data_IF_465853916820
#
_entry.id   IF_465853916820
#
_cell.length_a   1.000
_cell.length_b   1.000
_cell.length_c   1.000
_cell.angle_alpha   90.00
_cell.angle_beta   90.00
_cell.angle_gamma   90.00
#
_symmetry.space_group_name_H-M   'P 1'
#
loop_
_entity.id
_entity.type
_entity.pdbx_description
1 polymer ?
#
# COMPACT_ATOMS: atom_id res chain seq x y z
N UNK A 1 -6.30 31.74 19.65
CA UNK A 1 -7.24 30.37 19.52
C UNK A 1 -5.90 29.10 19.29
N UNK A 2 -4.67 29.27 18.60
CA UNK A 2 -3.75 28.80 18.64
C UNK A 2 -3.74 27.57 19.93
N UNK A 3 -2.75 28.49 20.79
CA UNK A 3 -3.18 28.08 22.47
C UNK A 3 -4.18 26.96 22.44
N UNK A 4 -5.56 26.75 22.17
CA UNK A 4 -6.56 25.87 22.59
C UNK A 4 -6.41 24.74 21.70
N UNK A 5 -5.84 24.75 20.38
CA UNK A 5 -5.96 24.09 19.60
C UNK A 5 -4.27 22.70 19.76
N UNK A 6 -3.52 23.55 20.13
CA UNK A 6 -2.48 22.91 21.10
C UNK A 6 -2.57 21.41 21.93
N UNK A 7 -3.52 22.38 23.05
CA UNK A 7 -4.11 21.93 24.42
C UNK A 7 -4.92 20.90 24.22
N UNK A 8 -5.79 21.11 22.62
CA UNK A 8 -7.16 19.69 22.73
C UNK A 8 -6.37 18.37 21.61
N UNK A 9 -5.41 19.01 21.12
CA UNK A 9 -4.80 17.81 20.76
C UNK A 9 -3.39 16.79 21.40
N UNK A 10 -3.25 17.39 22.74
CA UNK A 10 -2.32 17.06 23.46
C UNK A 10 -3.15 16.16 24.68
N UNK A 11 -4.51 16.40 24.52
CA UNK A 11 -5.29 15.59 25.82
C UNK A 11 -6.45 14.53 24.50
N UNK A 12 -5.94 14.62 23.23
CA UNK A 12 -6.33 13.61 22.37
C UNK A 12 -5.85 13.01 21.97
N UNK A 13 -4.59 12.84 21.97
CA UNK A 13 -3.22 11.94 21.26
C UNK A 13 -1.87 12.32 22.35
N UNK A 14 -1.79 12.58 22.99
CA UNK A 14 -0.39 12.80 23.80
C UNK A 14 0.70 12.47 23.12
N UNK A 15 0.67 10.80 22.42
CA UNK A 15 1.55 10.44 21.54
C UNK A 15 1.95 11.10 20.28
N UNK A 16 0.88 11.38 19.18
CA UNK A 16 0.71 12.36 18.46
C UNK A 16 1.24 13.60 18.72
N UNK A 17 0.97 14.05 19.70
CA UNK A 17 1.48 15.38 20.37
C UNK A 17 2.99 15.43 20.07
N UNK A 18 3.32 14.18 20.51
CA UNK A 18 4.81 14.34 21.23
C UNK A 18 5.75 13.84 19.95
N UNK A 19 4.99 13.39 18.70
CA UNK A 19 5.68 12.71 17.48
C UNK A 19 5.58 14.59 16.63
N UNK A 20 4.33 15.31 16.82
CA UNK A 20 4.76 16.35 15.99
C UNK A 20 5.35 17.36 16.59
N UNK A 21 5.46 17.73 17.93
CA UNK A 21 6.78 18.65 18.40
C UNK A 21 7.89 18.25 18.25
N UNK A 22 8.35 17.05 18.26
CA UNK A 22 10.08 15.92 17.78
C UNK A 22 10.11 16.84 16.84
N UNK A 23 9.03 16.60 15.65
CA UNK A 23 9.76 16.77 14.00
C UNK A 23 9.15 18.05 13.38
N UNK A 24 8.19 18.43 14.03
CA UNK A 24 8.16 19.95 13.51
C UNK A 24 8.69 21.06 13.98
N UNK A 25 10.00 20.92 14.06
CA UNK A 25 11.25 22.08 13.67
C UNK A 25 11.01 23.06 12.56
N UNK A 26 11.17 24.24 12.66
CA UNK A 26 11.43 25.29 11.52
C UNK A 26 12.19 24.90 10.42
N UNK A 27 13.26 24.33 10.85
CA UNK A 27 14.38 23.89 10.02
C UNK A 27 13.79 22.69 8.66
N UNK A 28 13.20 21.73 9.86
CA UNK A 28 12.90 20.81 9.28
C UNK A 28 11.31 21.02 8.07
N UNK A 29 10.47 22.12 8.55
CA UNK A 29 9.78 22.13 7.70
C UNK A 29 9.92 23.34 6.75
N UNK A 30 10.73 24.03 6.41
CA UNK A 30 11.37 25.41 5.72
C UNK A 30 11.99 23.36 4.56
N UNK A 31 12.86 22.89 5.12
CA UNK A 31 13.27 21.62 4.48
C UNK A 31 12.47 20.90 3.30
N UNK A 32 11.23 20.70 4.20
CA UNK A 32 10.12 19.43 3.68
C UNK A 32 9.57 20.47 2.34
N UNK A 33 9.03 22.05 2.62
CA UNK A 33 8.41 23.01 1.50
C UNK A 33 9.32 23.16 0.45
N UNK A 34 10.64 23.17 0.57
CA UNK A 34 11.87 23.25 -0.25
C UNK A 34 11.74 22.33 -0.99
N UNK A 35 11.92 20.91 -0.57
CA UNK A 35 11.37 19.69 -1.33
C UNK A 35 10.58 19.51 -2.04
N UNK A 36 9.43 20.13 -1.54
CA UNK A 36 7.85 19.82 -2.45
C UNK A 36 7.59 20.64 -3.22
N UNK A 37 7.87 22.31 -3.19
CA UNK A 37 8.18 22.80 -4.35
C UNK A 37 9.32 22.93 -5.34
N UNK A 38 10.51 22.37 -5.03
CA UNK A 38 11.52 22.16 -6.25
C UNK A 38 10.75 20.89 -7.15
N UNK A 39 10.49 19.79 -6.37
CA UNK A 39 10.23 18.72 -6.74
C UNK A 39 8.93 18.91 -7.85
N UNK A 40 7.97 19.75 -7.43
CA UNK A 40 7.03 19.89 -8.02
C UNK A 40 7.50 21.15 -9.37
N UNK A 41 7.95 21.84 -9.75
CA UNK A 41 8.62 23.01 -10.24
C UNK A 41 9.70 21.97 -11.45
N UNK A 42 10.48 20.74 -10.99
CA UNK A 42 11.57 19.82 -12.02
C UNK A 42 10.59 18.68 -12.56
N UNK A 43 9.24 18.87 -12.00
CA UNK A 43 7.76 17.59 -12.60
C UNK A 43 7.88 18.23 -13.78
N UNK A 44 7.06 19.57 -13.41
CA UNK A 44 6.95 20.52 -14.68
C UNK A 44 7.57 20.58 -15.63
N UNK A 45 8.70 21.25 -15.30
CA UNK A 45 9.82 21.22 -16.55
C UNK A 45 10.11 20.27 -17.08
N UNK A 46 10.43 19.36 -16.76
CA UNK A 46 10.34 17.74 -17.68
C UNK A 46 8.98 17.40 -18.06
N UNK A 47 8.01 17.87 -17.95
CA UNK A 47 7.01 17.86 -18.83
C UNK A 47 6.66 19.05 -20.14
N UNK A 48 7.38 20.10 -19.58
CA UNK A 48 6.80 21.16 -20.90
C UNK A 48 8.41 21.00 -21.74
N UNK A 49 9.47 20.52 -21.21
CA UNK A 49 10.21 20.05 -22.32
C UNK A 49 10.18 18.66 -23.32
N UNK A 50 9.24 18.22 -22.90
CA UNK A 50 8.47 17.32 -24.20
C UNK A 50 7.41 18.01 -25.01
N UNK A 51 7.05 19.43 -24.94
CA UNK A 51 6.58 19.67 -25.62
C UNK A 51 6.84 19.76 -27.22
N UNK A 52 6.24 20.22 -28.39
CA UNK A 52 6.87 20.20 -29.75
C UNK A 52 7.09 21.83 -29.96
N UNK A 53 8.53 21.86 -30.14
CA UNK A 53 8.92 23.09 -30.89
C UNK A 53 9.08 23.27 -32.32
N UNK A 54 9.10 24.11 -33.23
CA UNK A 54 8.70 24.79 -34.67
C UNK A 54 10.10 24.70 -34.55
N UNK A 55 10.53 23.60 -35.37
CA UNK A 55 12.66 23.43 -35.98
C UNK A 55 11.95 24.08 -37.53
N UNK A 56 12.88 25.41 -37.39
CA UNK A 56 12.82 25.85 -39.03
C UNK A 56 13.47 25.31 -40.33
N UNK A 57 14.13 24.16 -39.98
CA UNK A 57 15.14 23.48 -41.25
C UNK A 57 14.34 21.82 -41.04
N UNK A 58 13.27 21.82 -40.87
CA UNK A 58 12.96 20.01 -40.43
C UNK A 58 11.48 20.62 -41.87
N UNK A 59 11.40 20.43 -42.99
CA UNK A 59 10.13 20.02 -44.04
C UNK A 59 9.87 18.93 -43.97
N UNK A 60 9.01 18.37 -42.93
CA UNK A 60 8.59 16.77 -42.75
C UNK A 60 6.96 17.03 -41.69
N UNK A 61 6.23 16.17 -41.86
CA UNK A 61 5.23 15.80 -41.07
C UNK A 61 6.16 15.84 -39.42
N UNK A 62 5.36 16.51 -38.38
CA UNK A 62 6.27 16.24 -36.92
C UNK A 62 5.73 15.83 -36.16
N UNK A 63 5.74 14.72 -35.77
CA UNK A 63 4.77 14.08 -34.80
C UNK A 63 5.53 14.28 -33.48
N UNK A 64 4.35 14.63 -32.42
CA UNK A 64 4.56 14.25 -30.95
C UNK A 64 3.50 13.57 -29.98
N UNK A 65 3.27 13.08 -28.81
CA UNK A 65 2.34 12.63 -27.92
C UNK A 65 1.35 13.50 -27.55
N UNK A 66 1.51 15.68 -27.70
CA UNK A 66 1.02 16.29 -27.56
C UNK A 66 0.22 17.01 -28.12
N UNK A 67 0.18 16.42 -29.57
CA UNK A 67 -0.29 17.04 -30.68
C UNK A 67 -1.35 16.78 -30.79
N UNK A 68 -2.67 17.10 -32.22
CA UNK A 68 -3.86 17.35 -31.90
C UNK A 68 -4.40 16.39 -33.38
N UNK A 69 -3.33 16.21 -34.24
CA UNK A 69 -3.56 16.06 -35.67
C UNK A 69 -3.97 14.43 -35.92
N UNK A 70 -3.46 13.73 -37.28
CA UNK A 70 -3.90 12.21 -37.48
C UNK A 70 -2.71 11.66 -36.97
N UNK A 71 -3.79 10.59 -36.55
CA UNK A 71 -2.61 10.01 -35.36
C UNK A 71 -1.51 8.80 -35.93
N UNK A 72 -0.64 8.37 -35.29
CA UNK A 72 0.09 6.98 -35.63
C UNK A 72 0.73 6.65 -33.78
N UNK A 73 0.32 5.73 -33.77
CA UNK A 73 0.71 4.98 -32.23
C UNK A 73 0.64 5.20 -31.04
N UNK A 74 1.47 6.03 -30.86
CA UNK A 74 2.17 6.62 -29.80
C UNK A 74 2.24 8.17 -30.31
N UNK A 75 2.02 8.47 -31.10
CA UNK A 75 2.24 10.16 -31.29
C UNK A 75 1.28 10.84 -32.32
N UNK A 76 0.89 11.68 -32.32
CA UNK A 76 0.29 12.64 -33.11
C UNK A 76 0.75 13.50 -34.20
N UNK A 77 0.17 13.94 -35.53
CA UNK A 77 0.92 14.67 -36.05
C UNK A 77 0.40 16.12 -35.38
N UNK A 78 1.84 17.63 -36.24
CA UNK A 78 1.49 18.49 -35.14
C UNK A 78 0.75 19.66 -35.91
N UNK A 79 0.00 19.95 -35.83
CA UNK A 79 -0.82 20.90 -36.51
C UNK A 79 -0.36 22.19 -36.22
N UNK A 80 -0.13 23.49 -37.23
CA UNK A 80 0.09 24.21 -36.63
C UNK A 80 -1.16 25.25 -36.09
N UNK A 81 -1.16 26.21 -35.20
CA UNK A 81 -1.64 27.04 -34.77
C UNK A 81 -1.94 28.94 -35.69
N UNK A 82 -1.25 28.53 -36.27
CA UNK A 82 -1.77 29.65 -37.03
C UNK A 82 -0.87 30.89 -36.06
N UNK A 83 0.12 30.63 -35.40
CA UNK A 83 0.65 31.93 -34.12
C UNK A 83 2.26 31.57 -34.34
N UNK A 84 2.64 30.70 -35.58
CA UNK A 84 3.90 30.05 -35.20
C UNK A 84 4.21 29.16 -34.13
N UNK A 85 3.27 28.46 -33.76
CA UNK A 85 3.46 27.35 -32.98
C UNK A 85 2.81 25.90 -33.80
N UNK A 86 2.52 25.25 -32.30
CA UNK A 86 1.47 24.19 -32.93
C UNK A 86 0.34 23.79 -32.03
N UNK A 87 -0.46 23.44 -32.27
CA UNK A 87 -1.75 22.97 -31.39
C UNK A 87 -1.33 21.86 -30.31
N UNK A 88 -1.59 21.95 -29.01
CA UNK A 88 -1.63 21.18 -28.53
C UNK A 88 -2.41 20.80 -27.36
N UNK A 89 -2.30 19.44 -27.05
CA UNK A 89 -3.76 18.80 -26.42
C UNK A 89 -2.89 18.55 -24.70
N UNK A 90 -3.73 20.06 -24.22
CA UNK A 90 -3.41 20.26 -22.91
C UNK A 90 -4.07 19.73 -22.07
N UNK A 91 -5.08 18.83 -22.41
CA UNK A 91 -5.87 17.67 -21.46
C UNK A 91 -5.09 16.75 -21.48
N UNK A 92 -4.35 16.25 -22.40
CA UNK A 92 -3.34 15.26 -21.89
C UNK A 92 -2.27 15.35 -21.45
N UNK A 93 -1.62 16.75 -21.31
CA UNK A 93 -0.30 16.98 -20.90
C UNK A 93 -0.52 17.01 -19.68
N UNK A 94 -2.15 17.04 -18.87
CA UNK A 94 -2.09 17.64 -17.44
C UNK A 94 -2.41 15.95 -17.09
N UNK A 95 -3.22 15.59 -17.46
CA UNK A 95 -3.23 13.86 -17.39
C UNK A 95 -2.38 13.03 -17.23
N UNK A 96 -0.97 13.50 -17.96
CA UNK A 96 0.39 12.63 -17.75
C UNK A 96 1.07 13.49 -16.24
N UNK A 97 0.96 14.96 -16.61
CA UNK A 97 1.19 15.24 -14.85
C UNK A 97 0.66 14.48 -13.74
N UNK A 98 -0.57 14.26 -13.45
CA UNK A 98 -1.62 13.48 -12.77
C UNK A 98 -0.79 12.29 -12.30
N UNK A 99 -1.04 11.70 -13.87
CA UNK A 99 -0.23 10.28 -13.22
C UNK A 99 1.16 10.45 -12.66
N UNK A 100 2.14 10.89 -13.01
CA UNK A 100 3.51 11.24 -12.57
C UNK A 100 3.06 11.59 -10.75
N UNK A 101 2.69 13.02 -10.62
CA UNK A 101 2.08 13.32 -9.33
C UNK A 101 1.54 11.63 -8.35
N UNK A 102 0.57 11.07 -9.17
CA UNK A 102 0.17 9.87 -8.66
C UNK A 102 1.16 8.63 -8.00
N UNK A 103 1.94 8.86 -8.91
CA UNK A 103 3.10 7.46 -8.75
C UNK A 103 4.05 8.02 -8.18
N UNK A 104 4.69 9.15 -7.95
CA UNK A 104 5.65 9.61 -7.03
C UNK A 104 4.99 9.89 -5.20
N UNK A 105 3.54 9.94 -5.96
CA UNK A 105 2.94 9.83 -4.31
C UNK A 105 2.93 8.65 -3.98
N UNK A 106 2.63 7.92 -4.54
CA UNK A 106 2.66 5.94 -4.30
C UNK A 106 3.58 5.66 -3.74
N UNK A 107 4.66 5.94 -4.26
CA UNK A 107 6.52 5.34 -3.83
C UNK A 107 7.10 6.26 -2.59
N UNK A 108 5.89 7.93 -2.72
CA UNK A 108 6.41 8.53 -1.32
C UNK A 108 6.04 7.78 0.04
N UNK A 109 4.61 8.12 0.15
CA UNK A 109 3.92 7.73 0.85
C UNK A 109 4.05 6.03 1.41
N UNK A 110 4.10 4.76 0.66
CA UNK A 110 4.18 3.91 0.84
C UNK A 110 5.66 3.19 1.43
N UNK A 111 7.03 3.19 0.61
CA UNK A 111 8.18 3.46 0.55
C UNK A 111 8.51 4.61 2.29
N UNK A 112 8.46 5.57 1.98
CA UNK A 112 8.96 6.37 2.54
C UNK A 112 8.41 6.68 4.08
N UNK A 113 7.04 6.31 4.22
CA UNK A 113 6.54 6.07 4.88
C UNK A 113 7.00 5.10 5.46
N UNK A 114 6.81 4.04 5.23
CA UNK A 114 7.30 2.58 6.00
C UNK A 114 8.59 2.57 6.53
N UNK A 115 9.61 3.22 5.85
CA UNK A 115 10.89 3.15 6.40
C UNK A 115 11.04 3.94 7.81
N UNK A 116 10.22 5.41 7.72
CA UNK A 116 10.03 6.07 8.45
C UNK A 116 9.66 5.74 9.70
N UNK A 117 8.62 4.63 9.96
CA UNK A 117 7.98 4.20 10.86
C UNK A 117 9.04 3.14 11.47
N UNK A 118 9.78 2.25 10.75
CA UNK A 118 10.43 1.32 11.01
C UNK A 118 11.87 1.84 11.62
N UNK A 119 12.22 2.84 10.83
CA UNK A 119 13.58 3.83 11.21
C UNK A 119 13.41 4.54 12.99
N UNK A 120 12.55 4.88 13.30
CA UNK A 120 11.95 5.39 14.52
C UNK A 120 11.59 4.27 15.34
N UNK A 121 11.08 3.16 15.23
CA UNK A 121 10.52 2.03 16.25
C UNK A 121 12.21 1.47 16.85
N UNK A 122 13.12 1.40 15.34
CA UNK A 122 14.18 0.84 15.69
C UNK A 122 15.11 1.38 16.29
N UNK A 123 15.21 2.57 16.25
CA UNK A 123 15.89 3.74 17.02
C UNK A 123 15.15 3.51 18.80
N UNK A 124 13.52 3.66 18.69
CA UNK A 124 13.40 3.54 20.09
C UNK A 124 13.15 2.08 20.76
N UNK A 125 13.69 0.90 20.27
CA UNK A 125 13.93 -0.08 20.77
C UNK A 125 15.35 -0.05 21.15
N UNK A 126 15.98 0.65 20.11
CA UNK A 126 17.64 -0.04 20.37
C UNK A 126 18.27 1.25 21.55
N UNK A 127 16.95 2.41 22.09
CA UNK A 127 17.80 3.68 23.11
C UNK A 127 16.84 2.86 24.20
N UNK A 128 15.81 1.98 24.51
CA UNK A 128 15.15 1.29 25.23
C UNK A 128 13.94 2.28 25.31
N UNK A 129 13.79 3.29 24.93
CA UNK A 129 12.68 4.34 25.02
C UNK A 129 11.33 3.74 24.82
N UNK A 130 10.91 2.63 23.48
CA UNK A 130 9.60 1.84 23.66
C UNK A 130 9.90 1.36 24.98
N UNK A 131 10.54 0.15 25.77
CA UNK A 131 10.17 -0.12 27.17
C UNK A 131 9.31 0.95 27.91
N UNK A 132 10.04 2.05 28.09
CA UNK A 132 9.39 3.30 28.55
C UNK A 132 7.49 3.21 28.21
N UNK A 133 7.20 3.49 27.16
CA UNK A 133 6.00 3.45 26.38
C UNK A 133 5.06 2.34 26.29
N UNK A 134 5.95 0.92 26.87
CA UNK A 134 5.34 -0.27 27.26
C UNK A 134 4.40 -0.07 28.35
N UNK A 135 5.19 0.73 29.51
CA UNK A 135 4.97 0.92 30.58
C UNK A 135 3.92 1.70 31.18
N UNK A 136 3.69 3.21 30.18
CA UNK A 136 2.90 4.01 30.31
C UNK A 136 1.31 2.71 30.08
N UNK A 137 0.74 4.16 31.39
CA UNK A 137 -0.57 3.42 31.61
C UNK A 137 -1.51 3.96 29.96
N UNK A 138 -1.34 3.89 28.82
CA UNK A 138 -1.77 4.62 27.47
C UNK A 138 -2.14 2.78 26.54
N UNK A 139 -3.25 3.03 26.00
CA UNK A 139 -3.64 2.12 25.05
C UNK A 139 -2.71 1.79 24.15
N UNK A 140 -2.45 0.35 23.86
CA UNK A 140 -1.11 0.11 22.60
C UNK A 140 -1.91 0.85 21.12
N UNK A 141 -3.31 0.84 21.18
CA UNK A 141 -3.46 1.83 19.67
C UNK A 141 -3.57 3.03 19.63
N UNK A 142 -3.73 3.75 21.41
CA UNK A 142 -3.14 5.26 20.96
C UNK A 142 -2.03 5.45 20.95
N UNK A 143 -0.97 4.94 21.48
CA UNK A 143 0.65 5.05 21.15
C UNK A 143 0.20 4.55 19.95
N UNK A 144 0.08 3.35 19.16
CA UNK A 144 1.26 3.10 17.39
C UNK A 144 0.30 3.73 16.76
N UNK A 145 -0.99 3.84 17.35
CA UNK A 145 -1.93 4.66 16.28
C UNK A 145 -1.03 6.12 16.08
N UNK A 146 -0.88 6.76 17.39
CA UNK A 146 -0.17 8.00 17.48
C UNK A 146 1.34 8.34 16.82
N UNK A 147 1.83 6.82 16.54
CA UNK A 147 3.02 7.10 15.47
C UNK A 147 2.88 7.16 14.59
N UNK A 148 1.89 5.79 13.81
CA UNK A 148 0.87 6.15 12.24
C UNK A 148 0.77 7.33 11.68
N UNK A 149 0.19 8.60 13.03
CA UNK A 149 0.25 9.70 12.30
C UNK A 149 1.17 10.52 12.62
N UNK A 150 1.27 10.72 13.66
CA UNK A 150 3.08 11.52 13.97
C UNK A 150 4.24 11.27 13.16
N UNK A 151 4.62 10.05 12.66
CA UNK A 151 5.83 9.99 12.89
C UNK A 151 6.60 10.37 11.18
N UNK A 152 5.16 9.46 10.29
CA UNK A 152 5.71 10.18 8.91
C UNK A 152 4.87 11.76 8.35
N UNK A 153 4.74 12.62 10.06
CA UNK A 153 3.96 14.08 9.39
C UNK A 153 4.79 14.92 8.36
N UNK A 154 6.12 14.96 8.12
CA UNK A 154 6.38 15.90 7.37
C UNK A 154 6.84 15.17 5.86
N UNK A 155 6.06 13.46 5.82
CA UNK A 155 5.69 13.52 4.52
C UNK A 155 4.19 13.85 4.34
N UNK A 156 3.60 13.47 5.17
CA UNK A 156 2.06 14.25 5.09
C UNK A 156 2.18 15.44 4.46
N UNK A 157 2.98 16.25 5.42
CA UNK A 157 3.08 18.29 4.42
C UNK A 157 3.79 17.98 3.23
N UNK A 158 5.01 17.30 2.97
CA UNK A 158 4.57 17.08 1.62
C UNK A 158 3.82 16.81 0.55
N UNK A 159 3.15 15.67 0.54
CA UNK A 159 1.87 15.43 -0.19
C UNK A 159 0.90 16.20 0.20
N UNK A 160 0.54 17.28 1.21
CA UNK A 160 -0.45 18.19 1.44
C UNK A 160 -0.09 19.20 0.87
N UNK A 161 1.44 19.83 0.29
CA UNK A 161 1.92 21.07 -0.46
C UNK A 161 1.46 20.40 -1.90
N UNK A 162 1.86 19.52 -2.32
CA UNK A 162 1.82 18.82 -3.70
C UNK A 162 -0.31 18.84 -4.08
N UNK A 163 -0.62 18.46 -3.05
CA UNK A 163 -2.22 18.41 -3.88
C UNK A 163 -3.09 19.67 -4.24
N UNK A 164 -2.81 20.60 -4.40
CA UNK A 164 -3.23 21.85 -4.82
C UNK A 164 -2.40 21.56 -6.46
N UNK A 165 -1.39 20.84 -6.80
CA UNK A 165 -0.97 20.62 -8.14
C UNK A 165 -1.72 19.57 -8.84
N UNK A 166 -1.78 18.45 -8.26
CA UNK A 166 -2.57 17.06 -8.08
C UNK A 166 -3.93 17.90 -8.36
N UNK A 167 -4.65 18.42 -7.71
CA UNK A 167 -6.19 18.66 -8.03
C UNK A 167 -6.59 19.59 -9.09
N UNK A 168 -5.21 20.37 -9.79
CA UNK A 168 -5.58 21.55 -10.57
C UNK A 168 -5.00 20.55 -11.90
N UNK A 169 -4.11 19.60 -11.88
CA UNK A 169 -3.87 18.66 -12.69
C UNK A 169 -5.18 17.56 -13.50
N UNK A 170 -6.12 17.13 -12.25
CA UNK A 170 -7.33 16.74 -12.36
C UNK A 170 -8.52 17.28 -12.94
N UNK A 171 -8.64 18.20 -13.09
CA UNK A 171 -9.35 19.21 -13.43
C UNK A 171 -9.17 19.84 -14.82
N UNK A 172 -7.66 20.14 -14.98
CA UNK A 172 -7.16 20.44 -16.54
C UNK A 172 -6.91 19.02 -17.40
N UNK A 173 -6.89 17.89 -16.70
CA UNK A 173 -7.27 16.99 -17.14
C UNK A 173 -8.28 15.80 -17.26
N UNK A 174 -9.71 16.69 -17.53
CA UNK A 174 -10.88 16.43 -17.14
C UNK A 174 -11.20 14.87 -16.67
N UNK A 175 -10.62 14.84 -15.43
CA UNK A 175 -10.73 13.46 -14.64
C UNK A 175 -12.11 13.45 -13.55
N UNK A 176 -12.88 12.65 -13.81
CA UNK A 176 -14.64 13.06 -12.99
C UNK A 176 -13.87 13.02 -11.28
N UNK A 177 -13.95 13.86 -10.69
CA UNK A 177 -14.33 14.10 -9.40
C UNK A 177 -14.47 13.09 -8.62
N UNK A 178 -15.19 11.76 -8.83
CA UNK A 178 -15.93 10.75 -8.19
C UNK A 178 -14.77 9.84 -8.26
N UNK A 179 -14.16 9.63 -9.09
CA UNK A 179 -12.79 8.61 -9.29
C UNK A 179 -11.79 8.85 -9.03
N UNK A 180 -11.55 10.35 -8.87
CA UNK A 180 -10.39 11.30 -7.99
C UNK A 180 -10.85 10.79 -6.54
N UNK A 181 -11.79 10.97 -5.96
CA UNK A 181 -12.34 10.39 -4.41
C UNK A 181 -11.71 9.11 -4.15
N UNK A 182 -12.56 8.06 -5.17
CA UNK A 182 -12.14 6.92 -5.11
C UNK A 182 -10.65 6.48 -4.79
N UNK A 183 -9.85 7.03 -5.90
CA UNK A 183 -8.23 7.36 -5.66
C UNK A 183 -7.50 6.99 -4.31
N UNK A 184 -7.89 8.50 -3.48
CA UNK A 184 -7.21 8.91 -2.26
C UNK A 184 -8.00 8.18 -1.42
N UNK A 185 -9.24 7.62 -1.54
CA UNK A 185 -9.53 6.34 -0.35
C UNK A 185 -9.10 5.17 -0.47
N UNK A 186 -9.18 4.81 -1.70
CA UNK A 186 -7.67 3.98 -1.64
C UNK A 186 -6.29 4.02 -1.60
N UNK A 187 -5.51 5.11 -1.94
CA UNK A 187 -4.21 5.84 -1.31
C UNK A 187 -4.46 5.55 0.33
N UNK A 188 -5.18 6.34 1.10
CA UNK A 188 -5.37 6.36 2.42
C UNK A 188 -5.32 4.65 3.14
N UNK A 189 -6.71 3.84 2.66
CA UNK A 189 -6.58 2.15 3.05
C UNK A 189 -5.13 2.15 3.03
N UNK A 190 -4.68 2.11 1.94
CA UNK A 190 -3.01 1.46 1.06
C UNK A 190 -2.23 2.00 2.06
N UNK A 191 -1.90 3.26 2.79
CA UNK A 191 -1.24 3.47 3.51
C UNK A 191 -1.37 2.92 5.23
N UNK A 192 -2.68 2.99 5.91
CA UNK A 192 -3.21 2.26 6.80
C UNK A 192 -2.82 0.65 7.02
N UNK A 193 -2.82 0.09 5.70
CA UNK A 193 -2.42 -1.06 5.49
C UNK A 193 -0.80 -1.45 5.60
N UNK A 194 -0.15 -0.78 4.84
CA UNK A 194 1.36 -0.89 5.31
C UNK A 194 2.04 -0.39 6.04
N UNK A 195 1.59 0.53 6.87
CA UNK A 195 2.07 1.65 8.01
C UNK A 195 1.92 0.17 9.34
N UNK A 196 0.62 -0.18 8.91
CA UNK A 196 0.35 -1.35 10.10
C UNK A 196 1.38 -2.57 10.30
N UNK A 197 1.22 -3.10 8.96
CA UNK A 197 2.61 -3.95 8.81
C UNK A 197 3.40 -3.97 8.85
N UNK A 198 3.93 -2.59 8.81
CA UNK A 198 5.49 -1.83 9.14
C UNK A 198 5.84 -2.13 10.58
N UNK A 199 4.42 -1.62 11.39
CA UNK A 199 5.03 -0.87 13.16
C UNK A 199 4.85 -2.99 13.67
N UNK A 200 3.85 -3.70 12.55
CA UNK A 200 4.24 -5.11 13.23
C UNK A 200 5.60 -5.52 13.18
N UNK A 201 6.19 -6.21 11.59
CA UNK A 201 7.44 -6.34 11.15
C UNK A 201 8.26 -5.52 12.22
N UNK A 202 8.37 -4.57 12.54
CA UNK A 202 8.74 -3.56 13.78
C UNK A 202 8.86 -4.01 14.85
N UNK A 203 7.50 -4.57 15.55
CA UNK A 203 7.79 -4.98 16.71
C UNK A 203 8.33 -6.16 16.81
N UNK A 204 8.32 -7.82 15.70
CA UNK A 204 8.41 -8.17 15.55
C UNK A 204 10.03 -8.41 15.19
N UNK A 205 10.81 -7.92 14.57
CA UNK A 205 11.92 -8.17 14.13
C UNK A 205 12.94 -7.38 14.56
N UNK A 206 12.85 -7.04 16.15
CA UNK A 206 13.71 -6.54 16.57
C UNK A 206 15.22 -6.91 16.86
N UNK A 207 15.62 -8.29 16.58
CA UNK A 207 16.81 -8.60 16.53
C UNK A 207 17.34 -7.52 15.36
N UNK A 208 17.11 -7.33 13.96
CA UNK A 208 17.41 -6.79 13.01
C UNK A 208 18.09 -5.50 13.10
N UNK A 209 17.25 -4.53 14.39
CA UNK A 209 17.66 -3.62 14.81
C UNK A 209 17.76 -2.36 13.45
N UNK A 210 18.86 -2.17 13.18
CA UNK A 210 18.82 -0.87 12.16
C UNK A 210 18.62 -1.19 10.87
N UNK A 211 19.16 -2.43 10.35
CA UNK A 211 18.68 -3.44 9.35
C UNK A 211 17.48 -3.38 8.63
N UNK A 212 16.33 -3.31 10.20
CA UNK A 212 14.91 -3.47 10.02
C UNK A 212 14.29 -2.35 8.99
N UNK A 213 14.26 -1.21 8.97
CA UNK A 213 13.81 -0.06 7.99
C UNK A 213 14.32 -0.43 6.64
N UNK A 214 15.43 -0.43 6.29
CA UNK A 214 15.85 -0.81 4.97
C UNK A 214 15.11 -2.10 4.13
N UNK A 215 15.19 -3.68 5.03
CA UNK A 215 14.67 -4.54 4.77
C UNK A 215 13.37 -4.32 4.20
N UNK A 216 12.27 -3.83 5.28
CA UNK A 216 10.97 -3.70 5.19
C UNK A 216 10.88 -2.25 3.68
N UNK A 217 11.52 -1.49 3.93
CA UNK A 217 11.06 -0.32 2.87
C UNK A 217 11.59 -0.67 1.29
N UNK A 218 12.14 -1.95 1.44
CA UNK A 218 12.76 -2.60 0.13
C UNK A 218 11.81 -3.04 -0.09
N UNK A 219 11.49 -3.75 0.32
CA UNK A 219 10.44 -5.46 0.14
C UNK A 219 9.52 -4.49 -0.48
N UNK A 220 8.96 -2.94 0.68
CA UNK A 220 7.80 -2.69 -0.21
C UNK A 220 8.03 -1.63 -1.19
N UNK A 221 9.05 -1.32 -2.01
CA UNK A 221 9.67 -0.87 -2.92
C UNK A 221 9.77 -1.45 -4.26
N UNK A 222 10.41 -3.01 -3.96
CA UNK A 222 10.62 -4.26 -4.89
C UNK A 222 8.95 -4.56 -5.27
N UNK A 223 7.93 -4.81 -4.36
CA UNK A 223 6.52 -5.09 -4.49
C UNK A 223 5.83 -3.91 -5.18
N UNK A 224 6.34 -2.92 -4.89
CA UNK A 224 5.67 -1.45 -6.19
C UNK A 224 6.14 -1.94 -7.68
N UNK A 225 7.32 -1.67 -7.73
CA UNK A 225 8.38 -1.96 -8.69
C UNK A 225 8.03 -2.99 -9.89
N UNK A 226 7.32 -4.03 -9.52
CA UNK A 226 6.72 -5.63 -9.75
C UNK A 226 5.37 -5.36 -10.00
N UNK A 227 4.48 -5.01 -8.94
CA UNK A 227 3.11 -4.65 -9.71
C UNK A 227 2.73 -3.51 -10.15
N UNK A 228 3.79 -2.63 -10.53
CA UNK A 228 3.62 -1.53 -11.05
C UNK A 228 3.85 -2.30 -12.95
N UNK A 229 4.81 -2.92 -13.03
CA UNK A 229 5.07 -3.65 -14.15
C UNK A 229 4.00 -4.74 -14.80
N UNK A 230 3.31 -5.22 -13.76
CA UNK A 230 2.11 -6.03 -14.22
C UNK A 230 0.87 -5.66 -14.71
N UNK A 231 0.91 -4.17 -14.13
CA UNK A 231 -0.42 -3.49 -14.36
C UNK A 231 0.21 -2.37 -15.75
N UNK A 232 1.35 -2.25 -15.74
CA UNK A 232 1.41 -1.91 -17.19
C UNK A 232 1.61 -2.80 -18.81
N UNK A 233 1.67 -4.28 -18.38
CA UNK A 233 1.67 -4.81 -19.21
C UNK A 233 0.62 -6.06 -18.56
N UNK A 234 -0.96 -5.68 -18.77
CA UNK A 234 -1.70 -7.16 -18.67
C UNK A 234 -1.78 -8.38 -19.26
N UNK A 235 -0.98 -9.41 -19.25
CA UNK A 235 -1.27 -10.36 -19.96
C UNK A 235 -2.95 -10.65 -18.75
N UNK A 236 -3.72 -11.51 -19.72
CA UNK A 236 -4.60 -12.07 -19.23
C UNK A 236 -4.29 -12.74 -17.72
N UNK A 237 -4.20 -12.50 -16.74
CA UNK A 237 -3.87 -13.21 -15.46
C UNK A 237 -5.31 -13.41 -14.83
N UNK A 238 -5.89 -14.71 -14.85
CA UNK A 238 -6.78 -15.26 -14.20
C UNK A 238 -6.27 -16.23 -12.92
N UNK A 239 -5.23 -15.59 -12.37
CA UNK A 239 -4.33 -16.05 -11.64
C UNK A 239 -5.01 -15.71 -10.23
N UNK A 240 -4.77 -16.69 -9.21
CA UNK A 240 -4.32 -16.56 -7.66
C UNK A 240 -3.68 -15.00 -7.35
N UNK A 241 -2.74 -14.83 -7.64
CA UNK A 241 -1.71 -13.88 -7.63
C UNK A 241 -2.13 -12.54 -8.17
N UNK A 242 -3.69 -12.25 -8.92
CA UNK A 242 -4.07 -10.95 -8.94
C UNK A 242 -4.57 -10.41 -7.56
N UNK A 243 -4.75 -10.83 -6.46
CA UNK A 243 -4.86 -10.68 -5.22
C UNK A 243 -3.78 -9.87 -4.64
N UNK A 244 -2.57 -9.98 -5.07
CA UNK A 244 -1.57 -8.86 -4.92
C UNK A 244 -1.99 -7.58 -5.44
N UNK A 245 -2.48 -7.27 -6.29
CA UNK A 245 -2.57 -6.27 -6.90
C UNK A 245 -3.40 -5.73 -6.30
N UNK A 246 -4.28 -6.06 -5.49
CA UNK A 246 -5.42 -5.36 -3.97
C UNK A 246 -4.81 -4.63 -3.23
N UNK A 247 -3.23 -4.76 -3.00
CA UNK A 247 -2.30 -3.85 -1.98
C UNK A 247 -2.19 -2.84 -3.06
N UNK A 248 -1.96 -2.62 -4.62
CA UNK A 248 -1.37 -1.51 -4.87
C UNK A 248 -2.37 -0.67 -5.37
N UNK A 249 -2.21 0.85 -4.91
CA UNK A 249 -3.11 1.70 -5.38
C UNK A 249 -2.76 2.47 -6.55
N UNK A 250 -1.93 2.43 -7.27
CA UNK A 250 -1.66 2.25 -8.71
C UNK A 250 -2.54 1.43 -9.83
N UNK A 251 -3.46 0.67 -8.92
CA UNK A 251 -4.35 0.24 -9.86
C UNK A 251 -5.87 0.93 -10.34
N UNK A 252 -5.98 1.91 -9.80
CA UNK A 252 -7.13 2.95 -10.22
C UNK A 252 -6.75 4.03 -11.52
N UNK A 253 -5.64 3.86 -11.60
CA UNK A 253 -4.84 4.81 -12.59
C UNK A 253 -5.17 4.72 -13.93
N UNK A 254 -5.35 3.60 -14.66
CA UNK A 254 -6.24 3.33 -15.86
C UNK A 254 -7.55 3.98 -15.50
N UNK A 255 -8.13 3.69 -14.64
CA UNK A 255 -9.83 3.88 -14.65
C UNK A 255 -9.79 5.56 -15.03
N UNK A 256 -8.77 6.18 -14.01
CA UNK A 256 -9.55 7.82 -14.06
C UNK A 256 -8.92 8.33 -15.57
N UNK A 257 -8.07 7.42 -16.20
CA UNK A 257 -8.13 8.13 -17.48
C UNK A 257 -8.53 7.93 -18.74
N UNK A 258 -9.25 6.48 -18.37
CA UNK A 258 -10.19 6.14 -19.56
C UNK A 258 -12.02 6.66 -20.03
N UNK A 259 -11.78 7.72 -19.47
CA UNK A 259 -13.19 8.79 -19.11
C UNK A 259 -12.63 9.34 -20.88
N UNK A 260 -11.67 9.60 -21.83
CA UNK A 260 -11.85 10.87 -22.25
C UNK A 260 -10.31 10.60 -23.37
N UNK A 261 -9.53 9.99 -22.61
CA UNK A 261 -8.19 10.00 -23.44
C UNK A 261 -7.50 8.28 -23.48
N UNK A 262 -7.40 7.98 -24.72
CA UNK A 262 -6.15 7.60 -25.06
C UNK A 262 -6.51 7.15 -26.53
N UNK A 263 -7.12 7.93 -27.16
CA UNK A 263 -6.61 7.27 -28.94
C UNK A 263 -6.13 8.42 -29.58
N UNK A 264 -5.11 8.56 -30.34
CA UNK A 264 -5.23 8.41 -31.92
C UNK A 264 -4.66 7.25 -32.61
N UNK A 265 -4.58 5.82 -32.20
CA UNK A 265 -4.54 5.02 -32.85
C UNK A 265 -4.63 4.06 -31.44
N UNK A 266 -5.64 2.98 -31.50
CA UNK A 266 -5.78 2.08 -30.71
C UNK A 266 -4.36 1.21 -30.27
N UNK A 267 -3.87 1.27 -29.46
CA UNK A 267 -2.99 0.45 -28.69
C UNK A 267 -3.03 -0.56 -27.28
N UNK A 268 -4.52 0.36 -26.58
CA UNK A 268 -5.31 -0.68 -25.95
C UNK A 268 -6.48 -0.84 -26.61
N UNK A 269 -6.34 -1.87 -27.51
CA UNK A 269 -7.57 -2.90 -27.68
C UNK A 269 -8.57 -2.43 -26.22
N UNK A 270 -9.63 -1.78 -26.19
CA UNK A 270 -10.94 -1.45 -25.20
C UNK A 270 -10.53 -2.16 -23.72
N UNK A 271 -10.87 -1.70 -22.47
CA UNK A 271 -10.65 -1.83 -21.25
C UNK A 271 -11.74 -2.96 -20.63
N UNK A 272 -11.26 -4.58 -21.86
CA UNK A 272 -11.66 -5.81 -21.12
C UNK A 272 -10.75 -6.20 -20.55
N UNK A 273 -9.46 -5.80 -20.58
CA UNK A 273 -8.32 -6.32 -20.05
C UNK A 273 -8.43 -6.78 -18.23
N UNK A 274 -9.06 -5.27 -17.47
CA UNK A 274 -9.57 -5.05 -16.39
C UNK A 274 -10.88 -5.57 -15.84
N UNK A 275 -11.80 -5.03 -17.19
CA UNK A 275 -13.16 -5.78 -16.98
C UNK A 275 -13.29 -7.33 -17.19
N UNK A 276 -12.19 -7.86 -17.14
CA UNK A 276 -12.36 -9.43 -16.98
C UNK A 276 -11.90 -9.78 -15.46
N UNK A 277 -11.61 -9.54 -14.30
CA UNK A 277 -11.17 -9.75 -13.52
C UNK A 277 -12.27 -10.14 -12.51
N UNK A 278 -12.51 -11.33 -12.37
CA UNK A 278 -13.48 -12.21 -11.56
C UNK A 278 -13.13 -12.67 -10.27
N UNK A 279 -13.87 -12.09 -9.62
CA UNK A 279 -14.08 -12.27 -7.79
C UNK A 279 -15.23 -13.35 -7.40
N UNK A 280 -14.96 -14.21 -7.17
CA UNK A 280 -16.20 -15.91 -7.11
C UNK A 280 -17.11 -15.65 -8.46
N UNK A 281 -16.46 -15.16 -9.86
CA UNK A 281 -16.81 -15.06 -10.78
C UNK A 281 -18.04 -13.62 -10.69
N UNK A 282 -17.68 -13.19 -9.66
CA UNK A 282 -18.26 -11.65 -9.46
C UNK A 282 -17.60 -10.79 -10.74
N UNK A 283 -17.80 -9.98 -11.64
CA UNK A 283 -17.06 -9.26 -12.36
C UNK A 283 -16.40 -7.71 -11.31
N UNK A 284 -15.61 -7.77 -10.32
CA UNK A 284 -15.12 -6.66 -9.28
C UNK A 284 -14.52 -5.74 -10.03
N UNK A 285 -14.34 -5.54 -10.97
CA UNK A 285 -13.58 -4.15 -11.98
C UNK A 285 -14.25 -3.96 -12.88
N UNK A 286 -15.71 -4.24 -13.43
CA UNK A 286 -16.73 -3.39 -14.07
C UNK A 286 -17.02 -2.12 -13.82
N UNK A 287 -16.55 -1.70 -12.43
CA UNK A 287 -16.79 -0.33 -11.94
C UNK A 287 -16.15 0.23 -11.16
N UNK A 288 -15.49 0.89 -11.05
CA UNK A 288 -14.13 2.05 -10.41
C UNK A 288 -15.09 1.61 -8.91
N UNK A 289 -16.28 1.95 -8.52
CA UNK A 289 -16.80 1.67 -6.95
C UNK A 289 -16.47 0.13 -6.50
N UNK A 290 -16.48 -1.07 -7.64
CA UNK A 290 -16.65 -2.15 -6.84
C UNK A 290 -15.15 -2.38 -6.65
N UNK A 291 -14.24 -2.30 -7.20
CA UNK A 291 -12.71 -2.83 -7.22
C UNK A 291 -12.53 -1.74 -6.52
N UNK A 292 -12.79 -0.39 -5.54
CA UNK A 292 -12.57 0.44 -4.90
C UNK A 292 -13.07 0.16 -3.54
N UNK A 293 -14.14 -0.54 -3.64
CA UNK A 293 -14.71 -1.18 -2.20
C UNK A 293 -13.85 -2.35 -1.97
N UNK A 294 -13.63 -3.33 -3.17
CA UNK A 294 -13.14 -4.50 -2.38
C UNK A 294 -11.78 -4.25 -2.55
N UNK A 295 -10.78 -3.17 -2.65
CA UNK A 295 -9.61 -2.65 -1.95
C UNK A 295 -9.31 -2.25 -1.12
N UNK A 296 -10.41 -1.55 -1.01
CA UNK A 296 -10.69 -0.81 0.75
C UNK A 296 -10.65 -1.86 1.92
N UNK A 297 -11.68 -2.95 1.47
CA UNK A 297 -12.18 -4.08 2.20
C UNK A 297 -11.06 -5.08 2.33
N UNK A 298 -9.65 -5.00 1.18
CA UNK A 298 -9.16 -5.97 1.83
C UNK A 298 -7.78 -5.00 2.69
N UNK A 299 -7.44 -4.01 2.05
CA UNK A 299 -6.79 -3.37 3.08
C UNK A 299 -7.27 -3.15 4.32
N UNK A 300 -8.73 -3.26 4.96
CA UNK A 300 -8.87 -3.13 6.21
C UNK A 300 -8.89 -4.31 6.83
N UNK A 301 -9.38 -5.19 6.07
CA UNK A 301 -8.96 -6.92 6.60
C UNK A 301 -7.53 -6.68 7.47
N UNK A 302 -6.86 -6.34 6.45
CA UNK A 302 -5.01 -7.02 6.25
C UNK A 302 -4.59 -6.02 7.88
N UNK A 303 -5.49 -4.78 7.43
CA UNK A 303 -4.88 -3.52 8.79
C UNK A 303 -5.43 -4.41 10.15
N UNK A 304 -6.81 -5.03 10.16
CA UNK A 304 -7.10 -5.22 11.44
C UNK A 304 -6.37 -6.40 11.80
N UNK A 305 -5.63 -7.29 11.10
CA UNK A 305 -5.30 -8.52 11.42
C UNK A 305 -3.14 -8.34 12.04
N UNK A 306 -3.02 -7.23 11.13
CA UNK A 306 -2.06 -6.60 11.68
C UNK A 306 -1.80 -5.95 13.08
N UNK A 307 -3.50 -5.25 13.70
CA UNK A 307 -3.61 -4.62 15.19
C UNK A 307 -3.90 -5.54 15.96
N UNK A 308 -4.53 -7.07 15.57
CA UNK A 308 -4.49 -8.19 16.46
C UNK A 308 -3.38 -8.44 17.03
N UNK A 309 -1.95 -8.92 15.94
CA UNK A 309 -0.81 -8.39 16.17
C UNK A 309 -0.14 -7.48 16.81
N UNK A 310 0.17 -6.21 16.93
CA UNK A 310 0.14 -5.10 17.38
C UNK A 310 -0.44 -5.82 18.98
N UNK A 311 -1.27 -5.47 19.12
CA UNK A 311 -1.76 -5.28 20.45
C UNK A 311 -1.29 -6.37 21.69
N UNK A 312 -0.95 -7.46 20.99
CA UNK A 312 -0.20 -8.74 21.53
C UNK A 312 1.38 -8.56 21.72
N UNK A 313 1.89 -7.98 20.67
CA UNK A 313 3.29 -8.20 20.65
C UNK A 313 4.11 -6.48 21.49
N UNK A 314 2.47 -5.89 21.68
CA UNK A 314 3.78 -3.95 22.34
C UNK A 314 3.99 -4.63 23.72
N UNK A 315 2.62 -5.18 24.34
CA UNK A 315 2.76 -5.11 26.14
C UNK A 315 3.96 -6.61 25.99
N UNK A 316 3.46 -7.73 25.07
CA UNK A 316 4.22 -8.75 25.28
C UNK A 316 5.50 -9.10 24.62
N UNK A 317 6.83 -8.85 24.60
CA UNK A 317 7.55 -8.75 23.47
C UNK A 317 7.86 -10.69 23.18
N UNK A 318 7.55 -11.48 24.02
CA UNK A 318 7.90 -12.83 24.19
C UNK A 318 6.41 -13.60 23.53
N UNK A 319 5.50 -12.86 23.22
CA UNK A 319 4.22 -13.53 23.52
C UNK A 319 4.21 -13.90 21.10
N UNK A 320 3.22 -14.86 21.11
CA UNK A 320 2.83 -15.15 20.03
C UNK A 320 2.08 -14.44 19.30
N UNK A 321 2.80 -13.77 17.65
CA UNK A 321 2.30 -12.55 17.15
C UNK A 321 0.55 -13.14 16.69
N UNK A 322 -0.30 -14.29 16.78
CA UNK A 322 -1.85 -14.60 17.10
C UNK A 322 -1.87 -15.49 17.67
N UNK A 323 -2.91 -15.94 18.51
CA UNK A 323 -3.70 -16.90 19.33
C UNK A 323 -4.15 -17.83 18.11
N UNK A 324 -4.29 -19.34 18.69
CA UNK A 324 -4.27 -20.36 17.42
C UNK A 324 -5.79 -20.04 17.16
N UNK A 325 -6.78 -19.33 17.49
CA UNK A 325 -8.19 -19.39 17.62
C UNK A 325 -7.79 -17.91 16.62
N UNK A 326 -7.09 -16.98 16.37
CA UNK A 326 -6.94 -16.30 15.48
C UNK A 326 -6.72 -16.55 14.51
N UNK A 327 -5.27 -17.68 14.59
CA UNK A 327 -4.71 -18.72 13.03
C UNK A 327 -5.70 -19.18 12.42
N UNK A 328 -6.74 -19.71 13.21
CA UNK A 328 -7.88 -20.28 12.16
C UNK A 328 -8.79 -19.11 11.31
N UNK A 329 -8.61 -18.29 11.98
CA UNK A 329 -9.64 -17.20 11.54
C UNK A 329 -9.13 -16.28 10.75
N UNK A 330 -7.70 -16.19 10.33
CA UNK A 330 -6.60 -15.55 9.65
C UNK A 330 -6.30 -16.57 8.16
N UNK A 331 -6.53 -17.45 8.50
CA UNK A 331 -6.78 -18.59 7.78
C UNK A 331 -7.69 -18.74 6.50
N UNK A 332 -9.08 -18.60 7.11
CA UNK A 332 -10.04 -18.80 6.45
C UNK A 332 -10.20 -17.21 5.97
N UNK A 333 -9.89 -16.04 6.22
CA UNK A 333 -10.35 -14.76 5.38
C UNK A 333 -9.01 -14.92 4.63
N UNK A 334 -8.04 -15.72 4.60
CA UNK A 334 -6.59 -15.59 3.54
C UNK A 334 -7.28 -16.57 2.62
N UNK A 335 -7.52 -17.67 2.85
CA UNK A 335 -8.70 -18.62 1.68
C UNK A 335 -9.32 -18.08 1.00
N UNK A 336 -10.42 -17.06 1.67
CA UNK A 336 -11.49 -16.72 1.57
C UNK A 336 -10.99 -15.10 -0.36
N UNK A 337 -9.88 -15.21 0.48
CA UNK A 337 -9.63 -13.83 -0.50
C UNK A 337 -8.96 -14.69 -1.70
N UNK A 338 -8.09 -15.19 -1.40
CA UNK A 338 -7.56 -15.92 -2.27
C UNK A 338 -7.58 -17.03 -3.33
N UNK A 339 -8.93 -17.78 -2.99
CA UNK A 339 -9.67 -18.60 -3.74
C UNK A 339 -10.63 -18.03 -4.67
N UNK A 340 -11.28 -16.55 -4.53
CA UNK A 340 -11.76 -15.94 -5.09
C UNK A 340 -11.69 -15.61 -6.36
N UNK A 341 -10.19 -15.37 -6.25
CA UNK A 341 -9.66 -15.21 -8.02
C UNK A 341 -9.12 -16.34 -8.40
N UNK A 342 -9.10 -17.74 -7.81
CA UNK A 342 -9.01 -19.09 -8.84
C UNK A 342 -9.75 -19.47 -9.33
N UNK A 343 -11.09 -19.42 -9.15
CA UNK A 343 -12.31 -20.04 -9.58
C UNK A 343 -12.66 -19.35 -10.85
N UNK A 344 -12.15 -18.75 -11.27
CA UNK A 344 -12.27 -18.54 -13.41
C UNK A 344 -11.85 -19.90 -13.73
N UNK A 345 -13.62 -20.28 -14.37
CA UNK A 345 -13.33 -21.47 -15.78
C UNK A 345 -13.79 -21.19 -16.42
N UNK A 346 -12.86 -21.27 -17.66
CA UNK A 346 -13.06 -20.94 -19.12
C UNK A 346 -13.26 -22.74 -19.46
N UNK A 347 -14.52 -22.80 -20.21
CA UNK A 347 -14.98 -24.13 -20.45
C UNK A 347 -13.90 -24.75 -22.17
N UNK A 348 -13.11 -23.62 -22.91
CA UNK A 348 -12.41 -23.62 -23.50
C UNK A 348 -10.69 -24.06 -23.53
N UNK A 349 -10.10 -24.05 -22.28
CA UNK A 349 -8.54 -23.20 -22.12
C UNK A 349 -8.58 -24.08 -20.34
N UNK A 350 -8.76 -25.58 -20.50
CA UNK A 350 -8.54 -26.31 -18.93
C UNK A 350 -7.16 -26.38 -18.15
N UNK A 351 -6.20 -25.58 -19.02
CA UNK A 351 -4.87 -25.63 -18.41
C UNK A 351 -4.60 -24.57 -17.70
N UNK A 352 -5.55 -23.56 -17.48
CA UNK A 352 -5.35 -22.25 -16.12
C UNK A 352 -5.61 -23.25 -15.14
N UNK A 353 -6.71 -23.96 -14.80
CA UNK A 353 -7.23 -24.53 -14.16
C UNK A 353 -5.93 -25.63 -12.77
N UNK A 354 -4.71 -26.17 -13.55
CA UNK A 354 -3.50 -26.54 -12.99
C UNK A 354 -2.52 -25.60 -12.27
N UNK A 355 -2.19 -24.52 -13.43
CA UNK A 355 -1.51 -23.65 -12.58
C UNK A 355 -1.93 -22.51 -11.68
N UNK A 356 -3.59 -22.34 -11.84
CA UNK A 356 -3.97 -21.92 -10.66
C UNK A 356 -3.75 -22.80 -8.98
N UNK A 357 -3.95 -23.97 -9.51
CA UNK A 357 -3.72 -24.87 -8.40
C UNK A 357 -1.82 -24.70 -7.80
N UNK A 358 -1.52 -25.00 -8.62
CA UNK A 358 0.15 -24.68 -8.26
C UNK A 358 0.32 -23.18 -7.75
N UNK A 359 -0.36 -21.96 -7.96
CA UNK A 359 -0.20 -20.64 -7.26
C UNK A 359 -0.32 -20.96 -5.98
N UNK A 360 -2.07 -21.33 -5.68
CA UNK A 360 -2.49 -21.57 -4.64
C UNK A 360 -1.61 -22.31 -3.74
N UNK A 361 -0.96 -23.31 -3.99
CA UNK A 361 -0.24 -24.11 -2.76
C UNK A 361 0.76 -23.66 -2.75
N UNK A 362 1.47 -22.60 -3.94
CA UNK A 362 2.43 -22.11 -2.99
C UNK A 362 2.30 -20.86 -2.03
N UNK A 363 1.07 -20.06 -2.39
CA UNK A 363 0.62 -18.89 -1.59
C UNK A 363 0.23 -19.29 -0.08
N UNK A 364 -0.53 -20.83 -0.39
CA UNK A 364 -0.85 -21.53 0.82
C UNK A 364 0.95 -22.04 1.45
N UNK A 365 1.37 -22.23 0.76
CA UNK A 365 2.83 -22.91 1.79
C UNK A 365 3.58 -21.43 2.15
N UNK A 366 3.32 -20.49 1.61
CA UNK A 366 4.32 -19.29 2.14
C UNK A 366 3.76 -18.66 3.39
N UNK A 367 1.76 -18.89 3.52
CA UNK A 367 1.19 -18.40 4.52
C UNK A 367 1.45 -19.81 5.65
N UNK A 368 1.63 -21.01 5.80
CA UNK A 368 1.63 -21.53 6.51
C UNK A 368 3.04 -21.56 7.17
N UNK A 369 4.24 -21.41 6.28
CA UNK A 369 5.53 -20.98 6.70
C UNK A 369 5.27 -19.73 7.45
N UNK A 370 4.82 -18.74 7.32
CA UNK A 370 4.48 -17.36 8.32
C UNK A 370 3.22 -17.66 9.52
N UNK A 371 2.36 -18.77 9.50
CA UNK A 371 1.47 -19.14 10.50
C UNK A 371 2.58 -19.92 11.16
N UNK A 372 3.43 -20.49 11.35
CA UNK A 372 4.65 -21.49 11.90
C UNK A 372 5.53 -20.43 12.80
N UNK A 373 5.89 -19.54 12.02
CA UNK A 373 6.43 -18.10 12.88
C UNK A 373 5.45 -16.98 13.63
N UNK A 374 4.50 -17.35 13.39
CA UNK A 374 4.33 -16.30 13.95
C UNK A 374 3.44 -17.15 15.28
N UNK A 375 2.84 -18.24 15.30
CA UNK A 375 2.62 -19.22 16.12
C UNK A 375 3.27 -20.00 16.76
N UNK A 376 4.86 -20.28 16.87
CA UNK A 376 5.66 -20.69 17.83
C UNK A 376 6.00 -20.43 18.73
N UNK A 377 5.82 -20.62 19.96
CA UNK A 377 6.26 -20.05 21.16
C UNK A 377 7.49 -20.32 21.30
N UNK A 378 8.13 -19.01 22.18
CA UNK A 378 9.30 -18.91 22.79
C UNK A 378 9.70 -20.40 23.63
N UNK A 379 11.13 -20.98 23.51
CA UNK A 379 11.71 -22.13 23.91
C UNK A 379 11.28 -22.47 25.34
N UNK A 380 11.33 -21.36 26.68
CA UNK A 380 10.96 -21.23 27.66
C UNK A 380 9.83 -21.45 27.23
N UNK A 381 9.04 -20.76 27.00
CA UNK A 381 7.49 -21.25 27.32
C UNK A 381 6.40 -22.56 26.39
N UNK A 382 7.63 -23.53 25.89
CA UNK A 382 7.74 -24.98 25.58
C UNK A 382 8.25 -26.11 26.96
N UNK A 383 9.47 -25.20 26.97
CA UNK A 383 9.87 -26.10 28.28
C UNK A 383 8.93 -26.02 29.71
N UNK A 384 8.44 -25.02 29.86
CA UNK A 384 7.78 -24.72 31.32
C UNK A 384 6.30 -25.79 30.97
N UNK A 385 5.68 -25.41 29.74
CA UNK A 385 4.33 -26.20 29.22
C UNK A 385 4.60 -27.80 29.62
N UNK A 386 5.57 -28.62 28.89
CA UNK A 386 5.98 -29.38 29.11
C UNK A 386 6.15 -29.83 30.46
N UNK A 387 6.73 -28.95 31.06
CA UNK A 387 7.12 -29.61 32.95
C UNK A 387 5.56 -29.17 33.64
N UNK A 388 4.84 -28.43 33.53
CA UNK A 388 3.67 -27.84 34.13
C UNK A 388 2.90 -29.42 33.88
N UNK A 389 2.85 -29.51 32.44
CA UNK A 389 2.04 -31.11 32.34
C UNK A 389 2.26 -32.17 32.76
N UNK A 390 3.93 -32.31 32.94
CA UNK A 390 4.15 -33.83 33.72
C UNK A 390 3.79 -33.72 35.05
N UNK A 391 4.09 -32.64 35.83
CA UNK A 391 3.77 -32.55 37.29
C UNK A 391 2.74 -32.59 37.54
N UNK A 392 1.08 -32.04 36.43
CA UNK A 392 -0.10 -32.12 36.88
C UNK A 392 -0.74 -33.58 37.34
N UNK A 393 -1.46 -33.72 38.51
CA UNK A 393 -1.81 -34.92 38.62
C UNK A 393 -3.08 -35.71 37.56
N UNK A 394 -3.00 -37.13 37.19
CA UNK A 394 -3.70 -37.56 35.95
C UNK A 394 -5.28 -36.93 36.30
N UNK A 395 -5.67 -36.57 37.29
CA UNK A 395 -7.28 -36.18 37.28
C UNK A 395 -7.21 -34.21 37.08
N UNK A 396 -6.02 -34.05 37.10
CA UNK A 396 -6.67 -32.60 36.45
C UNK A 396 -5.43 -32.03 35.42
N UNK A 397 -5.17 -33.24 34.56
CA UNK A 397 -4.72 -32.91 33.49
C UNK A 397 -5.87 -32.78 32.33
N UNK A 398 -5.43 -31.14 31.70
CA UNK A 398 -5.83 -31.15 31.04
C UNK A 398 -6.20 -31.79 29.32
N UNK A 399 -7.03 -31.97 28.81
CA UNK A 399 -7.05 -33.00 27.69
C UNK A 399 -5.98 -32.66 26.69
N UNK A 400 -5.13 -33.15 26.31
CA UNK A 400 -4.34 -33.08 25.38
C UNK A 400 -4.45 -32.43 24.14
N UNK A 401 -5.66 -32.77 23.25
CA UNK A 401 -5.98 -32.01 21.80
C UNK A 401 -6.71 -31.09 21.98
N UNK A 402 -7.45 -30.78 22.97
CA UNK A 402 -7.85 -29.84 23.73
C UNK A 402 -6.77 -28.58 23.90
N UNK A 403 -5.74 -29.20 24.33
CA UNK A 403 -4.52 -28.13 24.73
C UNK A 403 -3.80 -27.77 23.52
N UNK A 404 -3.45 -28.53 22.87
CA UNK A 404 -2.84 -28.29 21.70
C UNK A 404 -3.78 -27.61 20.76
N UNK A 405 -5.08 -28.14 20.26
CA UNK A 405 -5.67 -27.30 19.56
C UNK A 405 -6.04 -25.56 20.16
N UNK A 406 -6.13 -25.27 21.30
CA UNK A 406 -6.59 -24.16 21.96
C UNK A 406 -5.51 -23.50 22.86
N UNK A 407 -4.46 -24.25 23.32
CA UNK A 407 -3.58 -23.83 24.49
C UNK A 407 -2.42 -22.60 23.72
N UNK A 408 -2.40 -22.05 24.47
CA UNK A 408 -1.81 -20.44 23.65
C UNK A 408 0.30 -20.73 23.87
N UNK A 409 0.52 -21.89 25.31
CA UNK A 409 1.64 -22.09 25.38
C UNK A 409 2.25 -23.53 25.01
N UNK A 410 1.23 -24.19 24.55
CA UNK A 410 1.75 -25.47 24.04
C UNK A 410 2.17 -25.41 22.63
N UNK A 411 2.58 -26.45 22.46
CA UNK A 411 3.18 -26.47 20.92
C UNK A 411 2.20 -26.21 19.44
N UNK A 412 2.55 -25.25 18.31
CA UNK A 412 1.94 -25.36 17.40
C UNK A 412 1.59 -26.48 16.56
N UNK A 413 0.31 -27.15 16.10
CA UNK A 413 0.22 -28.07 15.41
C UNK A 413 -0.02 -27.53 14.21
#
# INVERSE_FOLDING_TARGET
>A
MALNVVNQLGEWNPQVFRELKGRLKPRNVLITVAISLVSQLLLLMSFASQLPVVEHELKGDHWNRYCTGSAKRYSSNCVPDGLGGFEINWQLWWQDVFIWLSLIGIFALLVVGTYMLLSDLSKEESRGTLNFLRLTPQSSPSILGGKLLGVPILLYITIGLALPLHLCSSVAGNIPMGKMLCFYIVMASSCLCFYSLALLFGLVSRKLSSFQPWLGSGAVLMFLIIMTNVLHHPYHNYYPADWLMLFHPGILLPYLIDAHSLDPTDVYEKGDYLAGLLWFNIPVTAHAWSWTGLTVFNNALWSYWAWQGLQRCFHNPSANIFSKQQSYLITACFELMIVGFSLYHDLDYPQDSWENLQILLVFNLIFFLGLIAALSPHRQTLQDWARYRHQQPKSQRKDLLKDLLWGEKSPAL
#
